data_IF_208848181374
#
_entry.id   IF_208848181374
#
_cell.length_a   1.000
_cell.length_b   1.000
_cell.length_c   1.000
_cell.angle_alpha   90.00
_cell.angle_beta   90.00
_cell.angle_gamma   90.00
#
_symmetry.space_group_name_H-M   'P 1'
#
loop_
_entity.id
_entity.type
_entity.pdbx_description
1 polymer ?
#
# COMPACT_ATOMS: atom_id res chain seq x y z
N UNK A 1 -3.74 14.20 28.25
CA UNK A 1 -4.90 13.95 27.49
C UNK A 1 -5.55 12.94 26.96
N UNK A 2 -7.10 13.48 26.95
CA UNK A 2 -8.07 12.72 26.83
C UNK A 2 -8.78 12.56 25.30
N UNK A 3 -9.25 11.06 24.71
CA UNK A 3 -9.62 11.09 23.65
C UNK A 3 -10.95 11.31 24.04
N UNK A 4 -12.03 12.21 23.16
CA UNK A 4 -13.18 12.25 22.61
C UNK A 4 -13.71 11.75 21.58
N UNK A 5 -14.52 10.82 21.71
CA UNK A 5 -15.31 9.85 20.97
C UNK A 5 -16.61 11.14 20.07
N UNK A 6 -16.26 11.46 18.86
CA UNK A 6 -17.20 11.99 18.11
C UNK A 6 -18.92 11.60 17.36
N UNK A 7 -18.50 9.94 17.45
CA UNK A 7 -19.17 9.35 16.73
C UNK A 7 -18.92 9.15 15.45
N UNK A 8 -20.14 8.70 14.30
CA UNK A 8 -19.54 8.40 12.63
C UNK A 8 -19.32 9.98 12.03
N UNK A 9 -18.98 10.11 10.77
CA UNK A 9 -18.61 11.22 9.99
C UNK A 9 -19.62 12.04 10.01
N UNK A 10 -21.02 11.91 9.56
CA UNK A 10 -21.87 12.35 9.79
C UNK A 10 -22.26 13.19 11.18
N UNK A 11 -22.14 12.42 12.10
CA UNK A 11 -22.31 12.93 13.42
C UNK A 11 -20.89 13.93 13.73
N UNK A 12 -19.76 14.11 13.64
CA UNK A 12 -18.69 14.28 13.69
C UNK A 12 -18.80 15.42 13.25
N UNK A 13 -19.00 16.25 12.19
CA UNK A 13 -19.40 17.06 11.02
C UNK A 13 -19.44 18.32 12.36
N UNK A 14 -20.48 18.14 13.29
CA UNK A 14 -20.85 19.02 14.04
C UNK A 14 -20.06 19.64 15.26
N UNK A 15 -18.67 19.04 15.62
CA UNK A 15 -17.82 18.97 16.29
C UNK A 15 -17.11 20.49 16.02
N UNK A 16 -17.01 21.54 17.28
CA UNK A 16 -16.64 22.82 17.15
C UNK A 16 -14.90 22.61 17.87
N UNK A 17 -14.35 21.63 17.94
CA UNK A 17 -13.27 21.24 18.89
C UNK A 17 -11.91 21.66 17.67
N UNK A 18 -10.69 22.37 18.20
CA UNK A 18 -9.08 21.93 17.91
C UNK A 18 -8.57 20.90 18.31
N UNK A 19 -7.60 19.98 17.75
CA UNK A 19 -7.23 18.90 17.80
C UNK A 19 -6.01 18.08 16.88
N UNK A 20 -6.05 17.44 17.37
CA UNK A 20 -5.62 16.27 16.37
C UNK A 20 -7.02 15.17 16.31
N UNK A 21 -7.24 14.58 15.27
CA UNK A 21 -8.26 13.41 15.00
C UNK A 21 -8.16 12.38 14.54
N UNK A 22 -8.50 11.16 14.51
CA UNK A 22 -8.54 10.43 13.62
C UNK A 22 -9.66 9.35 13.22
N UNK A 23 -9.52 9.07 12.59
CA UNK A 23 -10.45 8.59 11.24
C UNK A 23 -9.85 7.03 11.58
N UNK A 24 -11.29 6.44 12.34
CA UNK A 24 -11.10 4.68 12.64
C UNK A 24 -12.01 3.93 12.08
N UNK A 25 -12.11 2.82 11.27
CA UNK A 25 -13.11 2.23 10.76
C UNK A 25 -13.45 0.86 11.81
N UNK A 26 -14.43 0.65 12.16
CA UNK A 26 -14.66 0.12 13.23
C UNK A 26 -15.39 -1.46 12.60
N UNK A 27 -14.26 -2.12 12.39
CA UNK A 27 -14.76 -3.96 11.59
C UNK A 27 -14.54 -4.62 12.19
N UNK A 28 -13.80 -6.07 12.67
CA UNK A 28 -13.20 -6.94 13.27
C UNK A 28 -12.77 -6.30 14.24
N UNK A 29 -11.59 -5.40 14.30
CA UNK A 29 -11.04 -4.57 14.52
C UNK A 29 -10.74 -3.02 14.42
N UNK A 30 -11.05 -2.08 15.64
CA UNK A 30 -11.02 -0.79 15.47
C UNK A 30 -9.67 -0.05 14.80
N UNK A 31 -9.66 -0.11 13.92
CA UNK A 31 -8.45 0.09 12.87
C UNK A 31 -8.83 1.64 12.25
N UNK A 32 -7.44 1.94 13.13
CA UNK A 32 -7.14 3.74 12.38
C UNK A 32 -6.62 3.87 10.89
N UNK A 33 -7.49 4.68 10.39
CA UNK A 33 -7.39 4.63 8.65
C UNK A 33 -7.32 6.36 8.59
N UNK A 34 -7.28 7.12 9.65
CA UNK A 34 -6.67 8.62 9.15
C UNK A 34 -6.04 8.64 10.31
N UNK A 35 -4.89 9.86 10.00
CA UNK A 35 -4.87 10.82 11.41
C UNK A 35 -4.85 12.17 10.62
N UNK A 36 -5.20 13.25 11.37
CA UNK A 36 -5.13 14.78 11.42
C UNK A 36 -4.87 15.67 12.30
N UNK A 37 -4.85 16.69 11.92
CA UNK A 37 -4.54 17.91 12.68
C UNK A 37 -6.08 18.75 12.12
N UNK A 38 -6.47 19.86 13.18
CA UNK A 38 -7.15 20.61 12.50
C UNK A 38 -7.67 22.32 13.97
N UNK A 39 -7.58 23.24 13.42
CA UNK A 39 -8.01 24.05 14.84
C UNK A 39 -9.94 24.28 14.61
N UNK A 40 -10.21 24.06 13.70
CA UNK A 40 -11.97 23.09 13.46
C UNK A 40 -12.26 21.69 13.03
N UNK A 41 -12.05 20.38 14.03
CA UNK A 41 -12.10 18.98 13.33
C UNK A 41 -13.46 18.80 12.22
N UNK A 42 -14.84 19.29 13.21
CA UNK A 42 -16.13 19.25 12.29
C UNK A 42 -16.21 19.94 10.95
N UNK A 43 -15.30 20.86 10.64
CA UNK A 43 -15.27 21.49 9.45
C UNK A 43 -14.62 20.35 8.71
N UNK A 44 -13.30 19.64 9.08
CA UNK A 44 -12.32 18.94 8.29
C UNK A 44 -13.21 17.51 8.23
N UNK A 45 -13.78 17.29 9.45
CA UNK A 45 -14.41 16.03 8.78
C UNK A 45 -15.04 16.28 7.54
N UNK A 46 -16.15 17.32 7.68
CA UNK A 46 -17.20 17.65 6.64
C UNK A 46 -16.19 17.49 5.26
N UNK A 47 -15.00 18.10 5.08
CA UNK A 47 -14.41 17.93 4.16
C UNK A 47 -13.92 16.57 3.58
N UNK A 48 -13.39 15.90 4.49
CA UNK A 48 -13.53 14.61 4.12
C UNK A 48 -14.66 13.61 4.07
N UNK A 49 -15.82 13.52 4.55
CA UNK A 49 -17.12 13.20 4.22
C UNK A 49 -17.47 13.62 2.62
N UNK A 50 -17.25 14.80 2.17
CA UNK A 50 -18.06 15.42 1.04
C UNK A 50 -16.41 14.70 -0.03
N UNK A 51 -15.70 14.51 0.60
CA UNK A 51 -14.72 13.97 0.00
C UNK A 51 -14.96 12.39 -0.70
N UNK A 52 -15.36 11.74 0.39
CA UNK A 52 -15.66 10.26 0.18
C UNK A 52 -17.18 9.91 -1.13
N UNK A 53 -17.77 10.80 -0.92
CA UNK A 53 -18.99 10.92 -1.71
C UNK A 53 -18.91 11.15 -2.89
N UNK A 54 -17.71 12.26 -3.47
CA UNK A 54 -17.06 12.32 -4.42
C UNK A 54 -15.88 11.27 -4.83
N UNK A 55 -15.53 10.69 -4.62
CA UNK A 55 -14.79 9.79 -5.17
C UNK A 55 -12.93 10.27 -4.60
N UNK A 56 -12.89 11.20 -4.33
CA UNK A 56 -11.93 11.91 -3.97
C UNK A 56 -11.00 11.99 -2.70
N UNK A 57 -11.41 10.69 -2.02
CA UNK A 57 -10.87 9.98 -0.88
C UNK A 57 -10.72 8.44 -1.29
N UNK A 58 -9.74 7.87 -0.55
CA UNK A 58 -9.35 6.49 -0.64
C UNK A 58 -10.54 5.79 0.14
N UNK A 59 -11.18 4.72 -0.63
CA UNK A 59 -12.17 3.93 0.06
C UNK A 59 -11.32 2.24 -0.04
N UNK A 60 -11.42 1.84 0.80
CA UNK A 60 -11.65 0.06 1.27
C UNK A 60 -13.07 -0.55 0.91
N UNK A 61 -13.20 -1.84 0.02
CA UNK A 61 -13.79 -2.26 0.08
C UNK A 61 -14.16 -3.22 1.50
N UNK A 62 -14.28 -2.53 2.67
CA UNK A 62 -14.47 -3.67 4.01
C UNK A 62 -15.62 -3.10 4.77
N UNK A 63 -16.62 -3.94 5.30
CA UNK A 63 -17.66 -3.64 6.33
C UNK A 63 -17.10 -4.34 7.97
N UNK A 64 -18.39 -4.34 8.29
CA UNK A 64 -18.31 -4.60 9.51
C UNK A 64 -17.68 -5.52 10.42
N UNK A 65 -17.38 -6.93 9.21
CA UNK A 65 -17.00 -7.94 9.53
C UNK A 65 -15.62 -8.13 8.50
N UNK A 66 -15.03 -7.18 8.26
CA UNK A 66 -13.61 -7.15 7.98
C UNK A 66 -12.45 -6.56 8.38
N UNK A 67 -11.75 -6.75 8.69
CA UNK A 67 -10.35 -6.23 8.88
C UNK A 67 -9.59 -4.94 7.29
N UNK A 68 -9.99 -4.27 8.13
CA UNK A 68 -9.30 -2.93 7.00
C UNK A 68 -8.05 -2.63 6.64
N UNK A 69 -7.04 -3.52 7.58
CA UNK A 69 -5.93 -3.62 7.74
C UNK A 69 -5.33 -5.12 6.44
N UNK A 70 -6.14 -5.88 6.29
CA UNK A 70 -5.68 -6.56 4.93
C UNK A 70 -5.96 -6.00 3.77
N UNK A 71 -6.42 -4.91 3.49
CA UNK A 71 -6.09 -3.93 2.07
C UNK A 71 -5.15 -2.98 2.34
N UNK A 72 -4.73 -2.43 3.87
CA UNK A 72 -3.63 -1.55 3.86
C UNK A 72 -2.28 -1.74 4.69
N UNK A 73 -2.05 -2.90 4.72
CA UNK A 73 -1.13 -3.12 5.46
C UNK A 73 -0.37 -4.02 4.18
N UNK A 74 0.99 -3.69 3.68
CA UNK A 74 2.49 -4.30 2.56
C UNK A 74 2.74 -5.41 4.16
N UNK A 75 2.44 -5.11 4.93
CA UNK A 75 3.42 -6.71 5.78
C UNK A 75 3.68 -7.90 5.16
N UNK A 76 4.87 -8.42 5.11
CA UNK A 76 5.24 -9.51 4.10
C UNK A 76 5.11 -9.55 3.05
N UNK A 77 4.30 -7.93 2.10
CA UNK A 77 4.94 -7.86 0.82
C UNK A 77 6.05 -6.89 0.37
N UNK A 78 6.38 -7.94 -0.79
CA UNK A 78 8.20 -7.28 -1.12
C UNK A 78 7.50 -6.22 -1.79
N UNK A 79 6.56 -6.50 -3.39
CA UNK A 79 6.27 -5.34 -4.07
C UNK A 79 4.89 -5.08 -3.79
N UNK A 80 5.19 -3.62 -2.82
CA UNK A 80 3.23 -2.85 -2.46
C UNK A 80 3.01 -2.32 -3.29
N UNK A 81 3.75 -2.15 -4.23
CA UNK A 81 2.56 -0.89 -5.87
C UNK A 81 1.99 -1.70 -6.52
N UNK A 82 2.58 -2.51 -6.98
CA UNK A 82 2.37 -4.22 -7.23
C UNK A 82 0.69 -4.69 -6.87
N UNK A 83 1.29 -5.05 -5.63
CA UNK A 83 0.30 -5.32 -4.99
C UNK A 83 -1.44 -4.16 -4.64
N UNK A 84 -1.06 -3.49 -4.49
CA UNK A 84 -2.26 -2.23 -4.31
C UNK A 84 -2.67 -2.17 -5.32
N UNK A 85 -2.17 -2.22 -6.83
CA UNK A 85 -2.66 -2.13 -7.99
C UNK A 85 -3.55 -3.66 -8.63
N UNK A 86 -3.24 -4.24 -8.13
CA UNK A 86 -3.52 -6.06 -7.88
C UNK A 86 -5.51 -6.13 -7.32
N UNK A 87 -4.84 -5.26 -6.17
CA UNK A 87 -6.34 -4.75 -5.37
C UNK A 87 -7.39 -4.27 -5.76
N UNK A 88 -6.67 -2.68 -6.42
CA UNK A 88 -7.10 -2.14 -6.91
C UNK A 88 -8.37 -2.47 -8.15
N UNK A 89 -7.16 -3.58 -9.30
CA UNK A 89 -8.06 -4.14 -9.97
C UNK A 89 -9.11 -5.12 -9.90
N UNK A 90 -9.05 -5.87 -8.44
CA UNK A 90 -9.96 -6.38 -8.04
C UNK A 90 -11.09 -5.61 -7.03
N UNK A 91 -11.11 -4.82 -7.54
CA UNK A 91 -12.49 -4.04 -6.49
C UNK A 91 -12.27 -3.80 -5.36
N UNK A 92 -11.00 -3.87 -5.06
CA UNK A 92 -10.59 -4.18 -2.87
C UNK A 92 -10.38 -2.83 -2.44
N UNK A 93 -9.93 -1.94 -3.61
CA UNK A 93 -9.50 -0.77 -3.01
C UNK A 93 -9.45 0.45 -4.09
N UNK A 94 -10.51 1.59 -3.79
CA UNK A 94 -10.21 3.00 -4.97
C UNK A 94 -9.39 3.82 -4.22
N UNK A 95 -7.88 4.01 -4.73
CA UNK A 95 -7.16 4.85 -4.27
C UNK A 95 -7.15 6.25 -4.85
N UNK A 96 -7.63 7.22 -3.98
CA UNK A 96 -7.67 8.85 -4.88
C UNK A 96 -7.12 9.52 -4.00
N UNK A 97 -6.84 10.80 -3.93
CA UNK A 97 -6.00 11.68 -3.61
C UNK A 97 -7.42 12.86 -2.86
N UNK A 98 -6.54 13.28 -1.90
CA UNK A 98 -7.31 14.61 -1.45
C UNK A 98 -7.80 16.00 -1.71
N UNK A 99 -6.58 15.52 -3.02
CA UNK A 99 -6.80 17.00 -3.69
C UNK A 99 -7.93 17.51 -4.58
N UNK A 100 -8.74 18.31 -4.60
CA UNK A 100 -10.14 18.36 -5.58
C UNK A 100 -10.04 18.24 -7.03
N UNK A 101 -10.05 16.95 -7.66
CA UNK A 101 -10.14 16.83 -8.89
C UNK A 101 -12.05 17.06 -9.70
N UNK A 102 -11.82 17.70 -10.77
CA UNK A 102 -13.30 17.38 -11.44
C UNK A 102 -13.66 16.06 -12.20
N UNK A 103 -12.91 15.63 -11.88
CA UNK A 103 -13.13 13.65 -11.97
C UNK A 103 -12.58 13.14 -10.96
N UNK A 104 -13.71 12.25 -10.25
CA UNK A 104 -12.60 11.03 -9.60
C UNK A 104 -11.71 10.31 -10.45
N UNK A 105 -10.73 9.96 -10.10
CA UNK A 105 -9.25 9.42 -10.48
C UNK A 105 -8.89 7.86 -9.60
N UNK A 106 -8.96 6.89 -9.91
CA UNK A 106 -8.16 5.84 -9.14
C UNK A 106 -6.91 5.84 -9.16
N UNK A 107 -5.89 6.20 -8.56
CA UNK A 107 -4.64 6.39 -8.68
C UNK A 107 -3.96 5.05 -8.98
N UNK A 108 -4.29 3.99 -8.67
CA UNK A 108 -3.65 2.66 -8.89
C UNK A 108 -4.32 1.65 -10.10
N UNK A 109 -5.30 2.35 -10.66
CA UNK A 109 -6.10 1.66 -12.07
C UNK A 109 -6.88 2.76 -12.74
N UNK A 110 -6.11 3.27 -13.66
CA UNK A 110 -6.57 4.77 -14.39
C UNK A 110 -8.07 4.12 -15.24
N UNK A 111 -8.21 3.19 -15.62
CA UNK A 111 -9.00 3.12 -16.60
C UNK A 111 -10.42 2.45 -15.77
N UNK A 112 -10.41 2.56 -14.47
CA UNK A 112 -11.63 2.19 -13.33
C UNK A 112 -12.19 3.77 -13.07
N UNK A 113 -13.65 3.70 -13.05
CA UNK A 113 -14.56 4.76 -12.81
C UNK A 113 -14.99 5.13 -12.06
N UNK A 114 -15.33 5.81 -11.16
CA UNK A 114 -15.83 6.30 -10.01
C UNK A 114 -17.44 6.43 -10.29
N UNK A 115 -18.13 5.30 -9.97
CA UNK A 115 -19.69 5.42 -10.51
C UNK A 115 -20.37 4.38 -9.57
N UNK A 116 -21.44 3.55 -9.59
CA UNK A 116 -22.49 2.63 -9.23
C UNK A 116 -21.84 1.96 -7.79
N UNK A 117 -21.47 0.98 -8.68
CA UNK A 117 -20.25 0.08 -8.21
C UNK A 117 -19.45 0.62 -6.76
N UNK A 118 -18.92 1.60 -6.90
CA UNK A 118 -17.82 2.27 -5.98
C UNK A 118 -18.75 3.40 -5.01
N UNK A 119 -19.99 3.84 -5.16
CA UNK A 119 -20.79 3.94 -4.85
C UNK A 119 -21.61 3.19 -3.45
N UNK A 120 -21.67 2.38 -4.07
CA UNK A 120 -22.86 1.16 -3.20
C UNK A 120 -21.64 0.81 -2.30
N UNK A 121 -20.60 0.33 -2.73
CA UNK A 121 -19.40 -0.04 -1.88
C UNK A 121 -19.13 1.13 -0.43
N UNK A 122 -18.81 2.53 -0.73
CA UNK A 122 -18.71 3.38 0.01
C UNK A 122 -20.14 3.60 0.69
N UNK A 123 -21.61 3.57 0.44
CA UNK A 123 -22.18 3.96 1.26
C UNK A 123 -23.14 2.69 1.99
N UNK A 124 -22.52 1.84 1.60
CA UNK A 124 -23.39 -0.12 2.03
C UNK A 124 -22.38 -0.21 3.21
N UNK A 125 -20.45 0.08 2.72
CA UNK A 125 -20.23 -1.01 3.79
C UNK A 125 -19.40 0.24 4.31
N UNK A 126 -18.06 0.51 3.64
CA UNK A 126 -17.06 1.81 4.10
C UNK A 126 -17.96 2.70 5.03
N UNK A 127 -18.23 3.46 4.17
CA UNK A 127 -18.19 5.18 5.28
C UNK A 127 -19.27 4.99 6.00
N UNK A 128 -20.00 3.48 6.46
CA UNK A 128 -20.89 2.90 8.04
C UNK A 128 -19.90 3.04 8.65
N UNK A 129 -19.09 2.10 8.18
CA UNK A 129 -18.45 2.01 9.54
C UNK A 129 -16.75 2.92 10.30
N UNK A 130 -16.65 4.56 9.68
CA UNK A 130 -16.16 5.34 9.88
C UNK A 130 -16.75 5.68 11.05
N UNK A 131 -15.61 6.09 11.90
CA UNK A 131 -15.74 6.87 12.90
C UNK A 131 -14.64 7.89 13.55
N UNK A 132 -15.12 8.90 14.18
CA UNK A 132 -14.23 10.42 14.73
C UNK A 132 -13.95 9.64 16.08
N UNK A 133 -12.53 9.81 16.00
CA UNK A 133 -11.64 10.18 17.69
C UNK A 133 -11.01 11.45 17.66
N UNK A 134 -11.34 12.60 18.58
CA UNK A 134 -10.63 13.89 18.66
C UNK A 134 -9.71 13.98 20.02
N UNK A 135 -8.63 14.31 19.94
CA UNK A 135 -7.96 14.49 21.52
C UNK A 135 -7.88 16.39 20.74
N UNK A 136 -9.00 17.24 21.86
CA UNK A 136 -8.74 18.51 21.66
C UNK A 136 -7.47 19.39 22.66
N UNK A 137 -7.20 19.91 22.18
CA UNK A 137 -6.35 20.84 23.06
C UNK A 137 -7.09 22.45 22.99
N UNK A 138 -6.78 23.15 24.46
CA UNK A 138 -7.65 24.42 24.79
C UNK A 138 -6.36 25.25 23.84
N UNK A 139 -5.00 24.77 23.70
CA UNK A 139 -3.81 25.99 23.71
C UNK A 139 -3.34 25.52 21.92
N UNK A 140 -4.34 25.43 21.28
CA UNK A 140 -4.21 24.80 19.59
C UNK A 140 -2.79 25.74 18.99
N UNK A 141 -1.91 25.31 18.75
CA UNK A 141 -1.27 25.69 17.76
C UNK A 141 -0.86 24.19 16.50
N UNK A 142 -0.54 25.09 15.87
CA UNK A 142 -0.58 23.88 14.11
C UNK A 142 0.50 23.00 14.82
N UNK A 143 1.64 23.79 14.98
CA UNK A 143 3.08 22.77 15.50
C UNK A 143 2.83 21.74 16.65
N UNK A 144 2.40 22.23 17.38
CA UNK A 144 2.23 21.47 18.72
C UNK A 144 1.24 19.97 18.02
N UNK A 145 0.21 20.84 17.37
CA UNK A 145 -1.04 19.42 16.65
C UNK A 145 0.38 18.39 15.90
N UNK A 146 0.87 18.91 15.10
CA UNK A 146 1.71 18.04 14.07
C UNK A 146 2.89 17.30 14.96
N UNK A 147 3.38 17.60 15.88
CA UNK A 147 4.68 16.83 16.64
C UNK A 147 3.02 15.70 16.94
N UNK A 148 2.42 15.53 18.01
CA UNK A 148 1.32 14.14 18.18
C UNK A 148 1.16 13.61 17.11
N UNK A 149 0.45 13.85 15.86
CA UNK A 149 0.07 13.48 14.55
C UNK A 149 1.23 12.79 13.56
N UNK A 150 2.56 13.10 13.79
CA UNK A 150 3.73 13.02 12.94
C UNK A 150 4.17 11.61 14.32
N UNK A 151 3.99 11.31 15.18
CA UNK A 151 4.78 10.53 15.98
C UNK A 151 3.65 9.01 15.93
N UNK A 152 2.31 9.62 15.86
CA UNK A 152 1.17 8.84 15.96
C UNK A 152 0.88 7.94 14.87
N UNK A 153 1.91 8.72 13.55
CA UNK A 153 1.46 8.36 12.19
C UNK A 153 2.63 7.31 11.79
N UNK A 154 4.03 7.67 12.15
CA UNK A 154 4.85 7.10 12.05
C UNK A 154 5.53 5.74 13.28
N UNK A 155 4.74 5.80 14.52
CA UNK A 155 4.54 4.77 14.77
C UNK A 155 3.46 3.48 14.21
N UNK A 156 1.97 3.95 13.90
CA UNK A 156 1.54 3.32 13.43
C UNK A 156 1.63 2.37 12.17
N UNK A 157 2.32 3.30 11.22
CA UNK A 157 3.22 3.07 10.06
C UNK A 157 4.07 2.00 10.42
N UNK A 158 5.35 2.30 11.04
CA UNK A 158 6.39 1.61 11.46
C UNK A 158 5.73 0.04 12.30
N UNK A 159 4.80 -0.17 12.55
CA UNK A 159 4.43 -1.41 13.32
C UNK A 159 3.63 -2.15 12.66
N UNK A 160 2.40 -1.70 11.79
CA UNK A 160 1.88 -1.90 11.29
C UNK A 160 1.95 -2.63 9.28
N UNK A 161 3.30 -1.78 9.33
CA UNK A 161 4.21 -1.89 7.58
C UNK A 161 2.89 -0.93 6.87
N UNK A 162 2.55 0.29 7.15
CA UNK A 162 1.34 1.23 6.33
C UNK A 162 2.25 1.56 5.71
N UNK A 163 2.77 1.32 4.94
CA UNK A 163 3.94 2.08 3.53
C UNK A 163 3.29 3.40 2.50
N UNK A 164 4.21 3.94 2.26
CA UNK A 164 3.82 5.42 1.61
C UNK A 164 2.85 5.08 0.42
N UNK A 165 2.10 5.63 0.21
CA UNK A 165 1.43 6.23 -0.88
C UNK A 165 2.09 6.09 -2.07
N UNK A 166 1.87 5.74 -3.52
CA UNK A 166 2.30 4.92 -4.33
C UNK A 166 3.98 6.07 -5.20
N UNK A 167 4.84 5.57 -4.52
CA UNK A 167 6.30 6.56 -4.79
C UNK A 167 5.97 7.76 -4.18
N UNK A 168 5.68 8.08 -2.61
CA UNK A 168 6.00 9.75 -2.72
C UNK A 168 6.40 9.13 -0.74
N UNK A 169 7.60 9.31 -0.82
CA UNK A 169 8.66 9.22 0.40
C UNK A 169 7.59 9.70 1.71
N UNK A 170 7.03 10.58 1.82
CA UNK A 170 6.45 11.28 2.96
C UNK A 170 4.69 11.27 3.28
N UNK A 171 4.74 10.90 2.04
CA UNK A 171 2.58 10.34 2.05
C UNK A 171 2.56 8.59 2.38
N UNK A 172 1.96 9.09 4.13
CA UNK A 172 1.94 7.20 4.36
C UNK A 172 0.55 7.21 3.78
N UNK A 173 -0.25 6.00 3.98
CA UNK A 173 -1.69 5.72 3.49
C UNK A 173 -2.85 6.54 4.72
N UNK A 174 -1.90 7.06 5.76
CA UNK A 174 -2.98 7.28 7.08
C UNK A 174 -2.97 8.98 6.74
N UNK A 175 -1.86 9.82 5.85
CA UNK A 175 -1.16 11.21 5.83
C UNK A 175 -0.58 11.89 5.06
N UNK A 176 0.09 12.56 5.03
CA UNK A 176 1.50 13.16 5.48
C UNK A 176 2.23 13.58 6.35
N UNK A 177 2.89 12.61 6.12
CA UNK A 177 4.13 12.76 7.71
C UNK A 177 4.72 14.18 7.64
N UNK A 178 4.60 15.13 8.51
CA UNK A 178 5.62 16.51 8.39
C UNK A 178 6.90 16.14 9.37
N UNK A 179 7.17 15.60 10.88
CA UNK A 179 7.69 15.33 11.29
C UNK A 179 8.41 13.88 11.75
N UNK A 180 8.55 13.55 10.55
CA UNK A 180 9.18 12.22 10.57
C UNK A 180 10.43 11.59 10.89
N UNK A 181 11.09 12.26 11.52
CA UNK A 181 12.20 12.08 12.51
C UNK A 181 12.30 12.41 14.27
N UNK A 182 10.32 12.79 14.28
CA UNK A 182 10.29 12.77 15.39
C UNK A 182 9.67 11.17 15.94
N UNK A 183 9.89 11.10 16.72
CA UNK A 183 9.66 9.15 17.04
C UNK A 183 9.18 9.42 18.77
N UNK A 184 9.15 10.15 19.33
CA UNK A 184 8.44 10.20 20.74
C UNK A 184 7.56 11.52 21.25
N UNK A 185 6.30 11.48 22.21
CA UNK A 185 5.97 13.15 22.29
C UNK A 185 6.08 12.80 24.17
N UNK A 186 6.02 14.23 24.58
CA UNK A 186 6.19 14.22 25.90
C UNK A 186 5.55 14.10 26.53
N UNK A 187 4.10 14.67 26.21
CA UNK A 187 2.61 14.52 26.76
C UNK A 187 2.20 12.97 26.92
N UNK A 188 1.76 12.91 28.44
CA UNK A 188 0.74 11.40 28.27
C UNK A 188 -0.70 12.15 27.81
N UNK A 189 -0.96 11.13 26.84
CA UNK A 189 -1.87 10.74 26.08
C UNK A 189 -2.62 9.44 26.06
N UNK A 190 -3.80 9.53 26.92
CA UNK A 190 -4.93 8.30 27.37
C UNK A 190 -4.71 7.20 26.04
N UNK A 191 -4.76 6.19 25.57
CA UNK A 191 -5.02 5.24 24.49
C UNK A 191 -6.60 5.72 24.23
N UNK A 192 -7.31 5.77 22.51
CA UNK A 192 -8.63 5.78 22.23
C UNK A 192 -9.01 3.97 22.47
N UNK A 193 -10.40 3.90 22.53
CA UNK A 193 -11.00 2.48 22.22
C UNK A 193 -10.47 2.24 21.31
N UNK A 194 -9.31 1.76 20.63
CA UNK A 194 -8.84 0.98 19.13
C UNK A 194 -8.75 -0.74 19.69
N UNK A 195 -8.20 -1.13 18.38
CA UNK A 195 -8.00 -2.48 18.86
C UNK A 195 -6.47 -2.97 19.68
N UNK A 196 -6.26 -3.64 20.31
CA UNK A 196 -5.27 -3.83 20.81
C UNK A 196 -3.86 -4.02 20.98
N UNK A 197 -3.42 -3.97 19.23
CA UNK A 197 -2.36 -3.50 18.67
C UNK A 197 -2.23 -1.87 18.81
N UNK A 198 -3.28 -1.39 18.36
CA UNK A 198 -3.22 0.04 17.96
C UNK A 198 -3.06 0.75 19.90
N UNK A 199 -3.80 0.03 20.78
CA UNK A 199 -3.36 0.77 22.30
C UNK A 199 -2.16 0.25 22.65
N UNK A 200 -1.51 -0.59 22.21
CA UNK A 200 -0.12 -0.58 22.64
C UNK A 200 0.93 0.31 22.01
N UNK A 201 0.42 0.74 21.07
CA UNK A 201 0.69 1.76 20.19
C UNK A 201 0.72 3.31 20.98
N UNK A 202 -0.47 3.94 21.27
CA UNK A 202 -1.31 4.98 22.19
C UNK A 202 -0.60 4.81 23.35
N UNK A 203 -0.89 3.96 24.21
CA UNK A 203 -0.33 3.66 25.55
C UNK A 203 1.63 4.10 25.00
N UNK A 204 2.42 3.94 24.29
CA UNK A 204 3.41 4.25 24.31
C UNK A 204 4.00 5.09 23.49
N UNK A 205 3.33 6.25 23.24
CA UNK A 205 3.60 7.11 22.29
C UNK A 205 4.70 7.81 23.45
N UNK A 206 4.97 7.81 24.32
CA UNK A 206 6.19 8.72 24.93
C UNK A 206 7.46 7.96 24.82
N UNK A 207 7.61 6.50 24.67
CA UNK A 207 8.55 5.62 24.44
C UNK A 207 9.06 6.19 23.11
N UNK A 208 10.49 6.27 23.14
CA UNK A 208 11.29 6.43 21.33
C UNK A 208 10.66 4.48 20.81
N UNK A 209 10.51 4.81 19.67
CA UNK A 209 10.30 3.83 19.05
C UNK A 209 8.94 2.63 19.09
N UNK A 210 8.94 1.66 17.99
CA UNK A 210 7.81 1.07 18.09
C UNK A 210 7.45 -0.41 19.42
N UNK A 211 7.21 -0.48 20.29
CA UNK A 211 6.68 -2.05 20.89
C UNK A 211 6.95 -2.80 20.55
N UNK A 212 7.38 -3.77 20.49
CA UNK A 212 7.72 -5.55 19.74
C UNK A 212 6.29 -6.35 20.14
N UNK A 213 5.54 -5.84 21.23
CA UNK A 213 4.23 -6.13 21.69
C UNK A 213 3.12 -5.70 20.79
N UNK A 214 3.10 -4.48 19.77
CA UNK A 214 2.31 -4.00 18.74
C UNK A 214 1.87 -4.98 17.97
N UNK A 215 3.51 -5.38 17.49
CA UNK A 215 3.89 -5.95 16.15
C UNK A 215 3.46 -7.57 16.61
N UNK A 216 3.90 -8.15 17.64
CA UNK A 216 3.45 -9.26 17.84
C UNK A 216 1.74 -9.80 18.22
N UNK A 217 0.87 -8.65 18.65
CA UNK A 217 -0.40 -8.59 18.47
C UNK A 217 -1.24 -8.36 17.06
N UNK A 218 -1.19 -7.59 16.22
CA UNK A 218 -1.11 -7.25 15.23
C UNK A 218 -0.76 -9.07 14.25
N UNK A 219 0.52 -9.29 14.21
CA UNK A 219 0.84 -10.50 13.78
C UNK A 219 -0.28 -11.65 13.53
N UNK A 220 -0.77 -11.44 14.66
CA UNK A 220 -1.75 -12.53 15.27
C UNK A 220 -2.98 -12.15 14.89
N UNK A 221 -3.52 -10.95 15.18
CA UNK A 221 -4.50 -10.19 14.13
C UNK A 221 -4.70 -10.61 13.06
N UNK A 222 -3.56 -10.65 11.96
CA UNK A 222 -3.90 -10.62 10.27
C UNK A 222 -2.64 -11.98 9.96
N UNK A 223 -2.75 -13.44 11.00
CA UNK A 223 -2.44 -14.54 10.48
C UNK A 223 -3.25 -14.93 9.23
N UNK A 224 -4.33 -15.07 9.10
CA UNK A 224 -5.17 -15.74 8.02
C UNK A 224 -4.26 -14.81 6.95
N UNK A 225 -4.15 -13.63 6.93
CA UNK A 225 -3.50 -12.53 5.51
C UNK A 225 -1.86 -12.83 5.58
N UNK A 226 -1.58 -13.58 6.45
CA UNK A 226 0.55 -13.58 6.76
C UNK A 226 0.68 -14.71 6.30
N UNK A 227 -0.40 -15.87 6.51
CA UNK A 227 -0.12 -17.18 5.89
C UNK A 227 -0.93 -17.53 4.33
N UNK A 228 -1.70 -16.52 3.77
CA UNK A 228 -1.97 -16.48 2.63
C UNK A 228 -0.96 -15.83 1.69
N UNK A 229 -0.67 -14.77 2.19
CA UNK A 229 1.00 -14.44 1.58
C UNK A 229 2.03 -14.96 1.14
N UNK A 230 2.69 -15.86 2.70
CA UNK A 230 3.42 -16.88 2.64
C UNK A 230 3.19 -18.05 1.23
N UNK A 231 2.46 -18.60 1.83
CA UNK A 231 2.01 -19.66 0.86
C UNK A 231 2.21 -19.22 -0.79
N UNK A 232 1.67 -17.95 -1.21
CA UNK A 232 1.51 -17.15 -2.79
C UNK A 232 3.51 -17.43 -3.13
N UNK A 233 3.98 -16.67 -1.78
CA UNK A 233 5.39 -16.83 -1.88
C UNK A 233 6.43 -18.06 -2.02
N UNK A 234 5.93 -19.51 -1.22
CA UNK A 234 6.57 -20.51 -1.62
C UNK A 234 6.20 -21.32 -2.76
N UNK A 235 4.94 -20.90 -3.65
CA UNK A 235 4.45 -21.63 -4.50
C UNK A 235 5.40 -20.75 -5.65
N UNK A 236 5.62 -19.27 -5.62
CA UNK A 236 6.45 -18.81 -6.22
C UNK A 236 7.71 -19.30 -6.31
N UNK A 237 8.52 -19.28 -5.25
CA UNK A 237 9.69 -20.07 -4.93
C UNK A 237 9.92 -21.32 -5.41
N UNK A 238 8.93 -22.36 -5.39
CA UNK A 238 8.41 -23.65 -5.94
C UNK A 238 8.76 -23.29 -7.47
N UNK A 239 8.06 -22.35 -8.18
CA UNK A 239 7.70 -22.63 -9.79
C UNK A 239 9.05 -22.03 -10.59
N UNK A 240 9.77 -20.93 -9.50
CA UNK A 240 11.28 -20.49 -9.72
C UNK A 240 12.39 -21.81 -9.82
N UNK A 241 12.67 -22.75 -8.49
CA UNK A 241 13.20 -23.33 -8.50
C UNK A 241 12.94 -24.57 -9.80
N UNK A 242 12.02 -24.86 -10.01
CA UNK A 242 11.29 -25.53 -11.15
C UNK A 242 12.09 -25.08 -12.51
N UNK A 243 11.76 -23.97 -12.85
CA UNK A 243 12.53 -23.30 -14.10
C UNK A 243 13.94 -23.38 -14.09
N UNK A 244 14.65 -23.06 -12.75
CA UNK A 244 16.46 -22.91 -12.41
C UNK A 244 17.27 -24.50 -12.96
N UNK A 245 16.13 -25.65 -12.24
CA UNK A 245 16.17 -27.06 -12.86
C UNK A 245 16.22 -27.65 -14.37
N UNK A 246 14.87 -26.86 -15.14
CA UNK A 246 14.81 -27.12 -16.38
C UNK A 246 15.62 -26.25 -17.44
N UNK A 247 16.19 -25.06 -16.28
CA UNK A 247 17.03 -24.62 -17.44
C UNK A 247 18.13 -23.83 -16.92
N UNK A 248 19.47 -24.93 -16.77
CA UNK A 248 20.48 -24.34 -16.48
C UNK A 248 21.12 -22.99 -16.46
N UNK A 249 20.93 -22.34 -17.21
CA UNK A 249 21.10 -20.71 -17.53
C UNK A 249 19.86 -19.61 -16.94
N UNK A 250 18.73 -20.36 -15.91
CA UNK A 250 17.69 -19.27 -15.90
C UNK A 250 18.25 -18.28 -15.56
N UNK A 251 17.93 -16.99 -15.29
CA UNK A 251 18.45 -16.23 -15.09
C UNK A 251 19.49 -15.52 -14.91
N UNK A 252 20.62 -15.93 -15.26
CA UNK A 252 21.74 -15.67 -15.63
C UNK A 252 22.48 -14.12 -16.74
N UNK A 253 23.17 -13.93 -16.46
CA UNK A 253 22.93 -12.60 -17.36
C UNK A 253 23.59 -13.10 -19.30
N UNK A 254 23.04 -12.72 -19.86
CA UNK A 254 23.81 -13.23 -21.20
C UNK A 254 25.32 -12.94 -21.73
N UNK A 255 25.93 -13.99 -21.80
CA UNK A 255 27.21 -13.21 -22.85
C UNK A 255 27.51 -12.65 -23.82
N UNK A 256 28.29 -12.10 -24.29
CA UNK A 256 28.99 -12.40 -26.00
C UNK A 256 28.42 -13.86 -26.38
N UNK A 257 29.28 -15.01 -25.46
CA UNK A 257 29.09 -16.23 -26.59
C UNK A 257 27.41 -16.53 -26.53
N UNK A 258 26.87 -16.58 -25.57
CA UNK A 258 25.51 -16.69 -25.82
C UNK A 258 24.52 -15.56 -26.52
N UNK A 259 25.38 -14.48 -26.95
CA UNK A 259 24.45 -13.82 -27.97
C UNK A 259 25.16 -14.25 -29.60
N UNK A 260 26.13 -14.88 -29.22
CA UNK A 260 26.80 -15.46 -30.79
C UNK A 260 26.07 -16.56 -31.18
N UNK A 261 25.96 -17.55 -29.78
CA UNK A 261 25.33 -18.73 -30.11
C UNK A 261 23.96 -18.64 -30.56
N UNK A 262 22.93 -17.22 -30.02
CA UNK A 262 21.87 -17.19 -30.06
C UNK A 262 21.57 -16.73 -31.76
N UNK A 263 22.32 -15.67 -32.44
CA UNK A 263 22.08 -15.34 -33.12
C UNK A 263 22.85 -16.32 -34.37
N UNK A 264 23.62 -17.40 -34.44
CA UNK A 264 24.11 -18.46 -35.37
C UNK A 264 22.69 -19.30 -35.44
N UNK A 265 22.38 -19.93 -34.10
CA UNK A 265 21.29 -20.58 -34.18
C UNK A 265 19.65 -19.93 -34.84
N UNK A 266 20.06 -18.69 -34.56
CA UNK A 266 18.56 -18.31 -35.51
C UNK A 266 18.79 -18.28 -36.78
N UNK A 267 19.39 -17.78 -37.07
CA UNK A 267 19.92 -16.96 -39.10
C UNK A 267 20.24 -18.29 -39.34
N UNK A 268 21.52 -18.97 -39.19
CA UNK A 268 22.27 -20.19 -39.74
C UNK A 268 21.36 -20.94 -39.84
N UNK A 269 20.75 -21.91 -38.25
CA UNK A 269 19.74 -22.75 -38.54
C UNK A 269 18.21 -22.85 -38.60
N UNK A 270 17.78 -21.55 -38.75
CA UNK A 270 16.33 -20.59 -38.76
C UNK A 270 15.46 -21.40 -36.95
N UNK A 271 16.36 -21.87 -36.18
CA UNK A 271 15.86 -22.21 -34.63
C UNK A 271 14.71 -21.46 -34.66
N UNK A 272 13.65 -22.07 -33.71
CA UNK A 272 12.78 -21.65 -33.03
C UNK A 272 13.47 -21.49 -31.75
N UNK A 273 12.59 -20.52 -30.70
CA UNK A 273 12.93 -20.84 -29.01
C UNK A 273 12.77 -21.76 -28.25
N UNK A 274 12.23 -22.91 -28.32
CA UNK A 274 11.75 -24.15 -28.11
C UNK A 274 12.96 -24.94 -28.46
N UNK A 275 13.40 -25.24 -29.75
CA UNK A 275 14.91 -25.80 -30.07
C UNK A 275 15.90 -25.00 -29.61
N UNK A 276 16.14 -23.71 -29.66
CA UNK A 276 17.42 -23.30 -28.80
C UNK A 276 17.08 -23.67 -27.32
N UNK A 277 16.16 -23.67 -26.78
CA UNK A 277 16.01 -23.58 -25.05
C UNK A 277 17.17 -24.87 -24.77
N UNK A 278 17.34 -26.47 -25.44
CA UNK A 278 18.08 -27.30 -25.12
C UNK A 278 19.50 -27.01 -25.23
N UNK A 279 19.84 -26.34 -26.09
CA UNK A 279 21.69 -26.03 -26.21
C UNK A 279 21.67 -24.32 -25.64
N UNK A 280 21.23 -23.62 -25.53
CA UNK A 280 21.48 -22.35 -24.18
C UNK A 280 21.09 -22.53 -23.10
N UNK A 281 20.29 -23.32 -22.25
CA UNK A 281 19.63 -24.03 -21.22
C UNK A 281 18.87 -22.57 -20.56
N UNK A 282 18.36 -22.06 -21.61
CA UNK A 282 17.62 -20.92 -20.81
C UNK A 282 16.05 -21.60 -21.28
N UNK A 283 15.33 -20.36 -21.03
CA UNK A 283 13.67 -20.31 -21.28
C UNK A 283 13.77 -20.07 -22.51
N UNK A 284 12.50 -21.05 -23.20
CA UNK A 284 12.42 -20.32 -24.50
C UNK A 284 11.64 -19.37 -24.49
N UNK A 285 10.60 -18.51 -23.56
CA UNK A 285 10.30 -17.23 -23.83
C UNK A 285 11.66 -16.35 -23.69
N UNK A 286 12.15 -16.66 -22.42
CA UNK A 286 13.80 -15.36 -22.44
C UNK A 286 13.80 -15.76 -23.75
N UNK A 287 14.32 -16.31 -24.32
CA UNK A 287 14.92 -16.83 -25.51
C UNK A 287 14.40 -15.52 -26.89
N UNK A 288 12.91 -15.91 -26.52
CA UNK A 288 12.08 -15.32 -27.43
C UNK A 288 12.24 -13.45 -27.54
N UNK A 289 12.20 -13.10 -25.99
CA UNK A 289 12.39 -11.60 -25.64
C UNK A 289 13.90 -11.23 -25.75
N UNK A 290 15.10 -12.44 -25.87
CA UNK A 290 15.97 -11.66 -26.38
C UNK A 290 16.42 -11.02 -27.72
N UNK A 291 15.55 -12.01 -28.45
CA UNK A 291 15.50 -11.82 -29.95
C UNK A 291 14.71 -10.82 -30.34
N UNK A 292 13.73 -10.44 -29.66
CA UNK A 292 13.02 -9.54 -30.13
C UNK A 292 13.85 -7.96 -29.57
N UNK A 293 14.18 -8.03 -28.61
CA UNK A 293 14.83 -7.01 -28.06
C UNK A 293 16.10 -6.43 -28.87
N UNK A 294 17.29 -7.57 -29.32
CA UNK A 294 18.15 -7.56 -29.62
C UNK A 294 18.06 -6.62 -31.18
N UNK A 295 16.75 -7.46 -32.31
CA UNK A 295 16.08 -6.90 -33.28
C UNK A 295 15.79 -5.69 -33.11
N UNK A 296 14.82 -5.35 -31.78
CA UNK A 296 14.79 -3.62 -31.92
C UNK A 296 15.45 -2.75 -31.43
N UNK A 297 16.12 -3.02 -31.20
CA UNK A 297 17.76 -2.47 -30.88
C UNK A 297 18.55 -2.06 -31.57
N UNK A 298 18.96 -3.05 -32.69
CA UNK A 298 19.74 -2.93 -33.80
C UNK A 298 19.03 -3.06 -34.77
N UNK A 299 17.90 -2.52 -34.92
CA UNK A 299 17.17 -2.23 -36.22
C UNK A 299 17.21 -4.07 -37.19
N UNK A 300 17.35 -4.55 -36.26
CA UNK A 300 17.66 -6.34 -37.09
C UNK A 300 19.22 -6.42 -37.56
N UNK A 301 19.96 -5.54 -37.80
CA UNK A 301 21.36 -5.38 -37.73
C UNK A 301 22.17 -6.48 -37.13
N UNK A 302 22.11 -6.63 -35.88
CA UNK A 302 22.56 -7.50 -35.36
C UNK A 302 22.66 -8.84 -35.46
N UNK A 303 21.72 -9.79 -36.21
CA UNK A 303 21.18 -10.87 -37.14
C UNK A 303 22.35 -10.94 -38.57
N UNK A 304 23.21 -9.55 -39.10
CA UNK A 304 24.14 -10.23 -39.73
C UNK A 304 25.32 -10.04 -39.01
N UNK A 305 25.86 -9.13 -37.48
CA UNK A 305 27.46 -8.86 -37.13
C UNK A 305 27.08 -8.53 -35.48
N UNK A 306 27.57 -9.11 -34.68
CA UNK A 306 27.26 -8.72 -33.61
C UNK A 306 27.57 -7.09 -33.07
N UNK A 307 28.34 -6.95 -33.63
CA UNK A 307 29.00 -5.35 -33.10
C UNK A 307 27.91 -4.59 -33.49
N UNK A 308 26.87 -4.54 -33.82
CA UNK A 308 25.73 -3.97 -33.58
C UNK A 308 24.91 -4.32 -32.43
N UNK A 309 25.26 -4.54 -31.66
CA UNK A 309 24.64 -4.47 -30.07
C UNK A 309 25.35 -3.54 -29.17
#
# INVERSE_FOLDING_TARGET
MKWRFLGSLAEARKSGCSGVYLIVHQGVFERVVYVGVSNNVGRRISEHYEGYLRGNRTIYNAGHNDDVYKFMSAYKVRNHTKHYQELANQHKIWASTTVDLNSAINLLSEEQQFGFQWEDILLNKYLPQLVVWALPFADYTYEKATVIESVIQTKLVKAFDLRGFFNLKQISILGKIEQPDLTKISQCIDSPKLDLASQVIFNNLHTAGVPIEAYRIFSVQLDKEISQREKEKEARLALMQKKILRHKNYGKPWTHEDQEKLRVMLVDFEMKPSQMAFYLGRDPRSIAKRISNNDKLSQRKWREDLKWL
#
